data_IF_079020670322
#
_entry.id   IF_079020670322
#
_cell.length_a   1.000
_cell.length_b   1.000
_cell.length_c   1.000
_cell.angle_alpha   90.00
_cell.angle_beta   90.00
_cell.angle_gamma   90.00
#
_symmetry.space_group_name_H-M   'P 1'
#
loop_
_entity.id
_entity.type
_entity.pdbx_description
1 polymer ?
#
# COMPACT_ATOMS: atom_id res chain seq x y z
N UNK A 1 22.01 14.17 -18.85
CA UNK A 1 21.21 13.64 -18.58
C UNK A 1 20.07 12.84 -18.91
N UNK A 2 19.72 11.54 -19.52
CA UNK A 2 19.37 10.20 -20.42
C UNK A 2 17.79 11.06 -20.05
N UNK A 3 16.93 11.47 -21.21
CA UNK A 3 15.74 11.86 -21.28
C UNK A 3 14.66 10.72 -21.13
N UNK A 4 14.02 9.79 -19.76
CA UNK A 4 13.51 9.23 -19.82
C UNK A 4 11.98 8.98 -20.49
N UNK A 5 11.29 7.89 -20.41
CA UNK A 5 10.26 8.21 -20.84
C UNK A 5 9.44 6.87 -20.39
N UNK A 6 7.88 7.43 -19.95
CA UNK A 6 6.99 6.66 -19.20
C UNK A 6 5.93 6.48 -20.27
N UNK A 7 5.01 4.95 -20.00
CA UNK A 7 4.05 4.78 -20.69
C UNK A 7 2.93 5.17 -20.13
N UNK A 8 2.67 6.55 -20.25
CA UNK A 8 1.64 7.42 -19.97
C UNK A 8 0.58 8.13 -21.13
N UNK A 9 -0.76 7.35 -21.22
CA UNK A 9 -1.62 7.29 -22.97
C UNK A 9 -3.15 8.53 -22.27
N UNK A 10 -3.22 9.31 -22.87
CA UNK A 10 -4.23 9.94 -22.05
C UNK A 10 -5.82 8.88 -22.45
N UNK A 11 -5.39 8.45 -23.82
CA UNK A 11 -6.39 7.55 -24.30
C UNK A 11 -6.86 6.32 -22.78
N UNK A 12 -5.62 5.82 -22.63
CA UNK A 12 -5.88 4.35 -21.33
C UNK A 12 -6.58 5.46 -20.04
N UNK A 13 -6.21 6.59 -19.84
CA UNK A 13 -6.35 7.41 -18.64
C UNK A 13 -8.04 7.54 -18.47
N UNK A 14 -8.35 7.85 -20.19
CA UNK A 14 -9.91 7.97 -20.18
C UNK A 14 -10.71 6.80 -19.88
N UNK A 15 -10.12 5.49 -21.02
CA UNK A 15 -10.96 4.15 -20.59
C UNK A 15 -10.97 3.72 -19.39
N UNK A 16 -9.89 3.94 -18.77
CA UNK A 16 -9.27 3.13 -16.90
C UNK A 16 -10.34 4.15 -15.96
N UNK A 17 -11.19 5.82 -16.62
CA UNK A 17 -11.75 6.30 -15.35
C UNK A 17 -11.43 6.98 -14.72
N UNK A 18 -10.08 7.58 -14.88
CA UNK A 18 -9.39 8.02 -14.19
C UNK A 18 -9.70 9.42 -13.77
N UNK A 19 -10.35 10.46 -14.44
CA UNK A 19 -10.48 11.59 -14.62
C UNK A 19 -12.08 11.65 -13.58
N UNK A 20 -12.59 10.36 -13.23
CA UNK A 20 -13.70 10.58 -12.18
C UNK A 20 -13.56 11.27 -11.12
N UNK A 21 -13.60 12.70 -10.25
CA UNK A 21 -13.58 12.52 -8.61
C UNK A 21 -14.65 12.38 -7.98
N UNK A 22 -14.93 12.88 -7.15
CA UNK A 22 -16.09 13.03 -5.60
C UNK A 22 -16.79 13.92 -6.17
N UNK A 23 -18.28 13.72 -5.02
CA UNK A 23 -19.16 14.43 -5.54
C UNK A 23 -19.33 15.98 -5.17
N UNK A 24 -19.56 16.91 -5.78
CA UNK A 24 -19.34 18.36 -5.39
C UNK A 24 -19.38 18.94 -3.76
N UNK A 25 -20.40 18.02 -3.06
CA UNK A 25 -20.29 18.40 -1.78
C UNK A 25 -19.23 17.73 -1.01
N UNK A 26 -18.16 16.84 -1.83
CA UNK A 26 -17.11 15.92 -1.00
C UNK A 26 -15.84 16.77 -1.25
N UNK A 27 -15.54 17.79 -1.90
CA UNK A 27 -14.99 18.30 -2.39
C UNK A 27 -13.90 19.25 -1.64
N UNK A 28 -12.17 19.46 -1.31
CA UNK A 28 -11.15 20.03 -0.70
C UNK A 28 -11.13 21.33 -1.76
N UNK A 29 -11.76 22.45 -0.91
CA UNK A 29 -10.94 24.24 -1.58
C UNK A 29 -10.04 23.99 -2.80
N UNK A 30 -8.89 23.16 -1.58
CA UNK A 30 -7.47 22.75 -1.90
C UNK A 30 -7.24 22.38 -3.34
N UNK A 31 -8.43 21.62 -3.88
CA UNK A 31 -7.75 21.09 -4.97
C UNK A 31 -8.25 21.82 -6.64
N UNK A 32 -9.33 22.66 -6.11
CA UNK A 32 -9.19 23.74 -7.23
C UNK A 32 -8.32 23.68 -8.45
N UNK A 33 -7.19 23.89 -8.54
CA UNK A 33 -6.24 23.61 -9.64
C UNK A 33 -6.06 22.68 -10.31
N UNK A 34 -6.61 21.10 -9.56
CA UNK A 34 -6.40 20.06 -10.27
C UNK A 34 -7.94 20.01 -10.78
N UNK A 35 -9.03 20.31 -11.16
CA UNK A 35 -10.47 19.85 -11.21
C UNK A 35 -10.67 20.96 -12.97
N UNK A 36 -10.63 20.39 -13.84
CA UNK A 36 -11.09 20.60 -14.85
C UNK A 36 -12.72 21.30 -14.93
N UNK A 37 -13.18 20.27 -14.73
CA UNK A 37 -14.57 20.85 -14.61
C UNK A 37 -15.73 19.93 -13.82
N UNK A 38 -17.02 20.06 -13.54
CA UNK A 38 -17.66 19.49 -13.13
C UNK A 38 -19.04 19.22 -14.02
N UNK A 39 -19.64 17.77 -13.43
CA UNK A 39 -20.70 17.35 -14.94
C UNK A 39 -21.57 16.30 -13.93
N UNK A 40 -23.24 16.72 -13.69
CA UNK A 40 -23.76 16.01 -13.80
C UNK A 40 -23.57 15.41 -12.18
N UNK A 41 -23.43 16.63 -11.18
CA UNK A 41 -22.99 16.30 -9.59
C UNK A 41 -21.94 15.61 -9.09
N UNK A 42 -20.63 15.32 -10.13
CA UNK A 42 -19.10 14.74 -10.22
C UNK A 42 -18.14 16.15 -10.38
N UNK A 43 -16.72 16.07 -10.11
CA UNK A 43 -16.09 16.89 -10.59
C UNK A 43 -15.32 16.06 -11.47
N UNK A 44 -14.92 16.66 -11.95
CA UNK A 44 -13.64 16.06 -12.94
C UNK A 44 -12.79 16.20 -13.06
N UNK A 45 -11.52 15.80 -12.82
CA UNK A 45 -10.02 15.74 -12.47
C UNK A 45 -9.31 15.80 -13.59
N UNK A 46 -8.38 17.16 -14.16
CA UNK A 46 -7.66 17.60 -14.86
C UNK A 46 -6.75 16.76 -15.82
N UNK A 47 -6.98 15.40 -16.15
CA UNK A 47 -5.88 14.28 -17.03
C UNK A 47 -4.27 14.95 -17.43
N UNK A 48 -4.64 16.28 -18.08
CA UNK A 48 -3.13 16.17 -18.72
C UNK A 48 -2.37 17.29 -17.30
N UNK A 49 -2.98 17.66 -16.24
CA UNK A 49 -2.06 17.60 -15.10
C UNK A 49 -1.74 16.26 -14.52
N UNK A 50 -2.48 15.40 -14.51
CA UNK A 50 -2.62 14.25 -14.01
C UNK A 50 -1.06 13.30 -14.57
N UNK A 51 -1.40 13.80 -15.91
CA UNK A 51 -0.58 12.95 -16.46
C UNK A 51 1.26 13.35 -16.49
N UNK A 52 1.36 14.75 -16.33
CA UNK A 52 2.95 15.47 -15.72
C UNK A 52 2.93 15.04 -14.70
N UNK A 53 2.35 15.23 -13.35
CA UNK A 53 2.63 14.60 -12.27
C UNK A 53 3.04 13.31 -11.89
N UNK A 54 2.28 12.41 -12.74
CA UNK A 54 2.88 11.14 -12.87
C UNK A 54 4.03 10.58 -13.37
N UNK A 55 4.23 11.42 -14.38
CA UNK A 55 5.55 11.56 -14.81
C UNK A 55 7.15 11.51 -14.29
N UNK A 56 6.22 13.05 -13.00
CA UNK A 56 7.60 13.40 -11.95
C UNK A 56 7.71 12.29 -10.93
N UNK A 57 6.51 11.70 -10.40
CA UNK A 57 6.01 11.09 -9.60
C UNK A 57 7.26 9.88 -9.84
N UNK A 58 7.24 9.17 -11.66
CA UNK A 58 7.93 7.75 -11.42
C UNK A 58 9.52 8.18 -11.49
N UNK A 59 9.76 9.44 -12.00
CA UNK A 59 11.45 9.86 -12.22
C UNK A 59 11.69 9.76 -10.89
N UNK A 60 10.82 10.03 -9.98
CA UNK A 60 11.60 10.04 -8.43
C UNK A 60 11.58 8.64 -7.86
N UNK A 61 10.46 8.16 -7.90
CA UNK A 61 10.69 6.47 -7.84
C UNK A 61 11.67 5.80 -8.37
N UNK A 62 12.10 6.14 -9.68
CA UNK A 62 13.13 5.48 -10.24
C UNK A 62 14.22 5.52 -9.41
N UNK A 63 14.64 6.89 -9.17
CA UNK A 63 16.04 7.51 -8.69
C UNK A 63 15.95 7.16 -7.36
N UNK A 64 14.98 7.03 -7.07
CA UNK A 64 14.77 6.45 -4.86
C UNK A 64 15.36 5.05 -5.72
N UNK A 65 14.77 4.25 -6.42
CA UNK A 65 14.82 2.57 -6.71
C UNK A 65 16.28 2.23 -6.64
N UNK A 66 16.98 2.99 -8.04
CA UNK A 66 18.33 3.28 -8.41
C UNK A 66 19.36 3.49 -7.39
N UNK A 67 18.82 3.98 -6.23
CA UNK A 67 19.91 4.24 -4.80
C UNK A 67 19.53 2.84 -3.96
N UNK A 68 18.87 2.28 -4.37
CA UNK A 68 17.97 1.21 -3.20
C UNK A 68 17.58 1.40 -1.85
N UNK A 69 16.78 2.30 -2.26
CA UNK A 69 15.46 2.84 -1.15
C UNK A 69 14.48 1.65 -1.29
N UNK A 70 14.17 1.56 -0.05
CA UNK A 70 12.64 0.40 0.00
C UNK A 70 11.69 1.30 0.35
N UNK A 71 10.18 0.77 -0.19
CA UNK A 71 8.85 1.30 -0.37
C UNK A 71 8.01 0.82 0.39
N UNK A 72 7.01 1.39 0.73
CA UNK A 72 6.12 1.11 1.21
C UNK A 72 4.71 1.31 0.78
N UNK A 73 3.63 0.32 -0.31
CA UNK A 73 2.40 0.37 -0.46
C UNK A 73 1.25 0.45 0.36
N UNK A 74 0.62 1.13 0.47
CA UNK A 74 -0.57 1.29 1.40
C UNK A 74 -1.65 1.03 0.94
N UNK A 75 -2.95 0.73 0.82
CA UNK A 75 -4.03 0.94 0.85
C UNK A 75 -5.34 0.18 1.33
N UNK A 76 -6.07 0.13 2.49
CA UNK A 76 -6.88 -0.05 3.23
C UNK A 76 -8.65 -0.41 2.78
N UNK A 77 -8.54 -0.04 1.80
CA UNK A 77 -9.77 0.38 1.30
C UNK A 77 -10.18 -1.57 0.36
N UNK A 78 -11.77 -1.61 0.73
CA UNK A 78 -11.97 -3.02 0.19
C UNK A 78 -11.53 -3.69 -0.93
N UNK A 79 -11.67 -2.75 -2.17
CA UNK A 79 -11.07 -2.39 -4.02
C UNK A 79 -10.01 -2.53 -4.27
N UNK A 80 -9.19 -1.42 -2.91
CA UNK A 80 -7.66 -1.56 -3.20
C UNK A 80 -6.86 -2.96 -2.39
N UNK A 81 -7.22 -3.23 -1.80
CA UNK A 81 -6.68 -4.71 -0.56
C UNK A 81 -5.37 -5.66 -1.50
N UNK A 82 -6.36 -6.07 -2.14
CA UNK A 82 -5.85 -7.19 -3.43
C UNK A 82 -5.01 -6.45 -4.25
N UNK A 83 -5.25 -5.67 -5.00
CA UNK A 83 -4.38 -4.99 -6.08
C UNK A 83 -2.74 -4.14 -5.04
N UNK A 84 -3.42 -4.07 -3.56
CA UNK A 84 -1.75 -3.24 -3.43
C UNK A 84 -1.13 -4.25 -2.67
N UNK A 85 -1.98 -5.17 -2.35
CA UNK A 85 -0.29 -6.57 -2.16
C UNK A 85 -0.11 -7.47 -3.35
N UNK A 86 -0.53 -7.42 -4.48
CA UNK A 86 -0.34 -7.75 -5.69
C UNK A 86 0.49 -6.92 -6.21
N UNK A 87 0.78 -5.56 -6.28
CA UNK A 87 1.55 -4.57 -7.44
C UNK A 87 2.98 -4.71 -6.08
N UNK A 88 2.63 -4.79 -4.99
CA UNK A 88 3.93 -4.96 -4.09
C UNK A 88 4.84 -6.07 -3.89
N UNK A 89 4.17 -7.59 -4.45
CA UNK A 89 5.03 -8.85 -4.35
C UNK A 89 5.33 -8.09 -5.73
N UNK A 90 5.07 -8.17 -6.68
CA UNK A 90 5.00 -7.91 -8.05
C UNK A 90 6.70 -6.80 -8.21
N UNK A 91 6.42 -5.96 -7.96
CA UNK A 91 7.61 -5.07 -7.61
C UNK A 91 8.60 -5.66 -6.30
N UNK A 92 8.26 -6.36 -5.43
CA UNK A 92 9.31 -6.68 -4.50
C UNK A 92 9.47 -5.93 -3.35
N UNK A 93 8.61 -4.80 -3.30
CA UNK A 93 8.42 -3.69 -2.13
C UNK A 93 7.40 -4.41 -0.93
N UNK A 94 7.65 -3.60 0.30
CA UNK A 94 6.71 -3.61 1.44
C UNK A 94 5.12 -2.96 1.04
N UNK A 95 4.09 -3.75 2.19
CA UNK A 95 2.72 -2.96 1.92
C UNK A 95 2.13 -3.16 3.27
N UNK A 96 0.82 -2.59 3.14
CA UNK A 96 -0.02 -2.73 4.15
C UNK A 96 -1.45 -2.23 3.60
N UNK A 97 -2.03 -3.76 3.39
CA UNK A 97 -3.34 -3.73 2.66
C UNK A 97 -4.66 -4.32 3.93
N UNK A 98 -4.79 -4.50 5.14
CA UNK A 98 -5.21 -4.32 5.76
C UNK A 98 -5.82 -3.14 6.80
N UNK A 99 -5.18 -2.79 7.79
CA UNK A 99 -4.98 -2.15 9.06
C UNK A 99 -3.91 -1.65 9.17
N UNK A 100 -4.29 0.02 9.08
CA UNK A 100 -2.89 0.61 9.23
C UNK A 100 -3.15 1.16 10.84
N UNK A 101 -2.00 0.78 11.35
CA UNK A 101 -1.73 0.79 12.53
C UNK A 101 -1.32 1.98 13.39
N UNK A 102 -1.28 3.39 13.70
CA UNK A 102 -1.26 4.25 14.31
C UNK A 102 0.12 4.17 14.97
N UNK A 103 1.17 4.77 14.29
CA UNK A 103 3.10 4.83 14.80
C UNK A 103 3.77 3.20 14.29
N UNK A 104 3.23 3.13 13.36
CA UNK A 104 3.74 1.52 12.32
C UNK A 104 5.23 2.15 12.08
N UNK A 105 5.03 3.51 11.44
CA UNK A 105 6.49 4.66 11.13
C UNK A 105 7.06 5.08 12.23
N UNK A 106 6.13 5.79 13.04
CA UNK A 106 6.81 6.46 13.97
C UNK A 106 7.04 6.00 15.12
N UNK A 107 6.90 5.27 15.63
CA UNK A 107 6.84 4.11 16.28
C UNK A 107 7.60 3.21 15.71
N UNK A 108 9.11 2.65 15.59
CA UNK A 108 9.35 1.98 14.91
C UNK A 108 9.96 0.76 15.66
N UNK A 109 10.64 1.37 17.25
CA UNK A 109 10.82 0.58 18.17
C UNK A 109 9.71 -0.87 18.53
N UNK A 110 8.32 -0.36 18.58
CA UNK A 110 7.46 -1.23 19.12
C UNK A 110 6.89 -2.18 17.76
N UNK A 111 6.69 -1.43 16.68
CA UNK A 111 6.87 -2.11 15.24
C UNK A 111 8.06 -3.44 15.11
N UNK A 112 9.10 -3.07 15.13
CA UNK A 112 10.37 -4.10 15.01
C UNK A 112 9.78 -5.42 16.14
N UNK A 113 9.47 -4.77 17.69
CA UNK A 113 9.16 -5.78 18.23
C UNK A 113 7.97 -7.26 18.29
N UNK A 114 7.04 -6.51 17.90
CA UNK A 114 6.31 -6.98 17.42
C UNK A 114 6.57 -8.04 15.85
N UNK A 115 7.17 -7.54 14.87
CA UNK A 115 8.00 -8.07 14.13
C UNK A 115 8.50 -9.32 14.43
N UNK A 116 9.66 -9.43 15.34
CA UNK A 116 10.49 -9.76 15.64
C UNK A 116 8.93 -11.42 16.96
N UNK A 117 8.33 -11.03 17.06
CA UNK A 117 7.37 -11.74 18.22
C UNK A 117 6.70 -12.51 16.78
N UNK A 118 6.03 -12.11 15.65
CA UNK A 118 6.11 -12.92 14.33
C UNK A 118 6.55 -13.69 14.02
N UNK A 119 7.90 -13.60 13.61
CA UNK A 119 9.12 -14.37 13.45
C UNK A 119 8.98 -15.37 13.88
N UNK A 120 9.54 -14.88 15.59
CA UNK A 120 9.70 -16.13 16.42
C UNK A 120 8.55 -16.75 16.76
N UNK A 121 7.23 -16.77 16.53
CA UNK A 121 5.85 -17.40 16.69
C UNK A 121 5.91 -18.13 15.08
N UNK A 122 6.56 -17.69 14.13
CA UNK A 122 6.34 -18.44 12.67
C UNK A 122 7.05 -19.75 13.05
N UNK A 123 8.44 -19.28 13.41
CA UNK A 123 9.57 -20.17 13.48
C UNK A 123 9.22 -21.49 14.56
N UNK A 124 9.15 -21.44 15.70
CA UNK A 124 7.98 -22.16 16.26
C UNK A 124 6.94 -23.09 16.07
N UNK A 125 5.88 -22.43 15.02
CA UNK A 125 5.25 -23.52 14.17
C UNK A 125 5.74 -24.38 13.09
N UNK A 126 6.67 -23.86 12.31
CA UNK A 126 7.43 -24.77 11.64
C UNK A 126 8.44 -26.01 12.08
N UNK A 127 8.94 -25.56 13.15
CA UNK A 127 9.68 -26.42 14.03
C UNK A 127 8.95 -27.47 14.79
N UNK A 128 7.45 -27.21 14.53
CA UNK A 128 6.64 -28.29 15.13
C UNK A 128 6.82 -27.68 16.90
N UNK A 129 7.09 -27.24 17.30
CA UNK A 129 6.88 -26.78 18.76
C UNK A 129 5.42 -26.70 19.38
N UNK A 130 4.29 -26.65 18.22
CA UNK A 130 2.76 -26.45 18.94
C UNK A 130 2.50 -28.28 19.35
N UNK A 131 3.03 -29.02 18.66
CA UNK A 131 2.52 -30.46 18.99
C UNK A 131 2.65 -31.17 20.54
N UNK A 132 3.62 -30.23 21.20
CA UNK A 132 3.74 -30.46 21.97
C UNK A 132 2.95 -29.45 23.45
N UNK A 133 1.97 -28.86 23.17
CA UNK A 133 1.47 -27.83 23.97
C UNK A 133 -0.20 -28.49 24.25
N UNK A 134 -0.84 -28.26 25.61
CA UNK A 134 -1.97 -28.35 24.96
C UNK A 134 -3.02 -27.72 24.10
N UNK A 135 -3.86 -28.39 23.77
CA UNK A 135 -5.05 -27.77 22.56
C UNK A 135 -5.47 -26.40 22.65
N UNK A 136 -5.96 -25.68 23.49
CA UNK A 136 -6.19 -24.55 24.46
C UNK A 136 -5.02 -23.80 23.80
N UNK A 137 -4.30 -23.77 24.09
CA UNK A 137 -2.74 -23.14 24.07
C UNK A 137 -2.11 -23.34 22.75
N UNK A 138 -2.34 -24.06 22.06
CA UNK A 138 -1.73 -24.23 20.42
C UNK A 138 -3.25 -23.31 19.79
N UNK A 139 -4.16 -23.26 20.20
CA UNK A 139 -5.48 -22.16 19.44
C UNK A 139 -5.17 -20.67 19.65
N UNK A 140 -4.82 -20.36 20.82
CA UNK A 140 -4.16 -19.10 21.29
C UNK A 140 -3.08 -18.70 20.29
N UNK A 141 -2.02 -19.51 20.51
CA UNK A 141 -1.06 -19.23 19.37
C UNK A 141 -1.08 -19.09 17.72
N UNK A 142 -1.68 -20.26 17.36
CA UNK A 142 -2.40 -20.22 15.85
C UNK A 142 -3.09 -18.67 15.61
N UNK A 143 -4.15 -18.04 16.64
CA UNK A 143 -4.97 -17.39 16.62
C UNK A 143 -3.85 -16.08 16.70
N UNK A 144 -3.17 -15.84 17.52
CA UNK A 144 -2.12 -14.89 17.36
C UNK A 144 -1.03 -14.64 16.37
N UNK A 145 -0.80 -15.79 15.78
CA UNK A 145 -0.25 -16.06 14.39
C UNK A 145 -0.77 -15.47 13.18
N UNK A 146 -2.43 -15.53 13.36
CA UNK A 146 -3.18 -15.44 11.51
C UNK A 146 -3.53 -13.82 12.17
N UNK A 147 -3.62 -13.24 13.21
CA UNK A 147 -3.49 -12.16 13.42
C UNK A 147 -2.33 -11.10 12.82
N UNK A 148 -1.13 -11.79 12.94
CA UNK A 148 0.23 -11.09 12.84
C UNK A 148 0.63 -11.44 11.44
N UNK A 149 0.19 -12.13 11.05
CA UNK A 149 0.28 -12.70 9.20
C UNK A 149 -0.75 -11.50 8.79
N UNK A 150 -2.10 -11.73 9.24
CA UNK A 150 -2.91 -10.61 8.15
C UNK A 150 -2.56 -9.46 8.32
N UNK A 151 -2.06 -8.73 9.21
CA UNK A 151 -1.55 -6.96 9.70
C UNK A 151 -0.48 -6.93 9.28
N UNK A 152 0.70 -7.52 9.66
CA UNK A 152 2.13 -7.61 9.82
C UNK A 152 2.69 -8.16 8.37
N UNK A 153 1.70 -9.42 7.47
CA UNK A 153 2.31 -9.90 6.60
C UNK A 153 3.15 -9.19 5.24
N UNK A 154 2.67 -8.21 5.39
CA UNK A 154 3.36 -7.34 3.74
C UNK A 154 4.33 -5.99 4.38
N UNK A 155 4.94 -6.45 5.70
CA UNK A 155 5.97 -5.42 6.25
C UNK A 155 6.90 -6.59 7.07
N UNK A 156 6.74 -8.07 6.70
CA UNK A 156 7.68 -8.38 7.10
C UNK A 156 9.44 -8.45 7.13
N UNK A 157 9.59 -7.84 5.72
CA UNK A 157 10.82 -8.23 5.47
C UNK A 157 11.31 -6.29 5.59
N UNK A 158 10.73 -5.54 6.16
CA UNK A 158 11.19 -3.94 6.20
C UNK A 158 11.86 -4.10 7.54
#
# INVERSE_FOLDING_TARGET
MTRRYWNINLKEMIEAGVHFGHGIKKWNPKMAPYISAKRKGTHIINLARTARFLSEACDLVFDAASQGKSFLIVGTKKRATDLVASAAIRARCHYVNKKWFSGMLTNWSITKTRLSQFRDLRAEEKMGKFHHLPKRDVAILKRKLSTLQRYLGGIKYM
#
